data_IF_250472246216
#
_entry.id   IF_250472246216
#
_cell.length_a   1.000
_cell.length_b   1.000
_cell.length_c   1.000
_cell.angle_alpha   90.00
_cell.angle_beta   90.00
_cell.angle_gamma   90.00
#
_symmetry.space_group_name_H-M   'P 1'
#
loop_
_entity.id
_entity.type
_entity.pdbx_description
1 polymer ?
#
# COMPACT_ATOMS: atom_id res chain seq x y z
N UNK A 1 -4.76 -29.43 43.20
CA UNK A 1 -4.67 -28.21 43.00
C UNK A 1 -5.03 -27.66 41.31
N UNK A 2 -6.52 -28.31 40.76
CA UNK A 2 -6.73 -27.43 39.30
C UNK A 2 -7.30 -26.15 39.78
N UNK A 3 -6.82 -24.84 39.52
CA UNK A 3 -7.46 -23.88 39.51
C UNK A 3 -8.51 -23.70 38.32
N UNK A 4 -9.47 -24.58 37.92
CA UNK A 4 -10.01 -23.67 36.71
C UNK A 4 -10.50 -22.59 36.35
N UNK A 5 -10.13 -21.85 35.92
CA UNK A 5 -10.41 -20.57 35.05
C UNK A 5 -11.92 -20.70 34.18
N UNK A 6 -12.80 -20.27 34.37
CA UNK A 6 -14.17 -20.39 33.83
C UNK A 6 -14.03 -19.07 32.93
N UNK A 7 -14.01 -19.20 31.64
CA UNK A 7 -13.94 -18.15 30.37
C UNK A 7 -15.41 -17.89 30.26
N UNK A 8 -16.34 -17.11 30.63
CA UNK A 8 -17.96 -16.77 30.78
C UNK A 8 -17.47 -16.13 29.50
N UNK A 9 -18.80 -16.23 28.09
CA UNK A 9 -18.34 -15.19 27.29
C UNK A 9 -19.47 -14.49 27.67
N UNK A 10 -19.17 -13.17 27.18
CA UNK A 10 -20.65 -12.02 27.00
C UNK A 10 -21.30 -11.86 26.24
N UNK A 11 -22.27 -12.78 26.51
CA UNK A 11 -23.44 -12.58 25.51
C UNK A 11 -24.25 -11.35 25.82
N UNK A 12 -24.43 -11.15 24.15
CA UNK A 12 -24.71 -9.31 24.02
C UNK A 12 -24.50 -8.45 24.28
N UNK A 13 -23.71 -8.18 23.56
CA UNK A 13 -23.14 -6.89 22.07
C UNK A 13 -23.01 -7.63 21.70
N UNK A 14 -24.01 -6.74 20.58
CA UNK A 14 -24.04 -6.82 18.96
C UNK A 14 -22.74 -6.84 18.55
N UNK A 15 -21.88 -8.10 17.87
CA UNK A 15 -21.05 -7.92 16.85
C UNK A 15 -21.68 -6.63 15.75
N UNK A 16 -21.61 -5.30 15.91
CA UNK A 16 -22.43 -4.33 14.99
C UNK A 16 -21.61 -4.75 13.71
N UNK A 17 -22.84 -4.04 12.69
CA UNK A 17 -22.39 -4.11 11.49
C UNK A 17 -21.46 -2.99 10.80
N UNK A 18 -20.19 -3.44 11.38
CA UNK A 18 -19.01 -2.85 11.59
C UNK A 18 -18.06 -3.44 10.26
N UNK A 19 -18.16 -4.79 10.09
CA UNK A 19 -17.42 -5.30 9.01
C UNK A 19 -17.80 -4.61 7.74
N UNK A 20 -19.25 -4.47 7.18
CA UNK A 20 -19.23 -3.56 5.84
C UNK A 20 -18.99 -2.38 6.00
N UNK A 21 -18.89 -1.90 6.89
CA UNK A 21 -18.33 -0.02 7.27
C UNK A 21 -16.93 -0.27 6.92
N UNK A 22 -16.18 -1.59 6.88
CA UNK A 22 -14.53 -1.48 6.87
C UNK A 22 -14.64 -2.15 5.32
N UNK A 23 -15.33 -2.70 4.64
CA UNK A 23 -15.66 -3.31 3.13
C UNK A 23 -15.47 -1.39 2.20
N UNK A 24 -16.57 -1.05 2.76
CA UNK A 24 -16.85 -0.04 1.87
C UNK A 24 -15.72 1.05 2.00
N UNK A 25 -14.81 1.02 2.71
CA UNK A 25 -13.57 2.50 2.49
C UNK A 25 -12.88 1.61 1.77
N UNK A 26 -12.69 0.43 1.62
CA UNK A 26 -11.63 -0.17 0.93
C UNK A 26 -11.84 0.38 -0.43
N UNK A 27 -10.54 0.99 -1.16
CA UNK A 27 -10.56 0.51 -2.66
C UNK A 27 -10.98 2.30 -3.27
N UNK A 28 -11.96 2.82 -2.87
CA UNK A 28 -12.77 4.23 -3.03
C UNK A 28 -11.61 5.28 -2.94
N UNK A 29 -11.20 5.29 -1.60
CA UNK A 29 -10.08 6.54 -1.24
C UNK A 29 -9.02 6.77 -1.69
N UNK A 30 -8.95 6.13 -2.87
CA UNK A 30 -7.31 5.69 -3.76
C UNK A 30 -7.94 6.24 -5.24
N UNK A 31 -9.02 6.17 -5.55
CA UNK A 31 -9.91 7.04 -6.76
C UNK A 31 -10.05 8.16 -6.50
N UNK A 32 -9.78 8.49 -5.04
CA UNK A 32 -10.65 10.03 -5.13
C UNK A 32 -9.75 11.36 -5.68
N UNK A 33 -9.58 12.16 -6.83
CA UNK A 33 -9.17 12.90 -7.71
C UNK A 33 -8.60 13.99 -6.25
N UNK A 34 -7.51 13.76 -5.39
CA UNK A 34 -6.83 14.71 -4.54
C UNK A 34 -7.31 16.16 -4.88
N UNK A 35 -7.87 16.92 -4.12
CA UNK A 35 -7.81 18.33 -4.54
C UNK A 35 -6.78 18.77 -4.82
N UNK A 36 -6.59 19.73 -5.57
CA UNK A 36 -5.77 20.37 -6.38
C UNK A 36 -4.47 21.42 -5.04
N UNK A 37 -3.33 20.23 -5.53
CA UNK A 37 -1.96 21.17 -4.86
C UNK A 37 -1.33 21.56 -5.73
N UNK A 38 -1.47 22.60 -6.17
CA UNK A 38 -0.07 23.21 -7.00
C UNK A 38 0.41 21.88 -8.29
N UNK A 39 1.00 22.67 -9.45
CA UNK A 39 1.33 21.48 -10.82
C UNK A 39 2.49 20.41 -10.28
N UNK A 40 1.69 19.79 -9.03
CA UNK A 40 2.79 18.25 -8.95
C UNK A 40 2.09 17.50 -10.13
N UNK A 41 2.91 17.21 -11.36
CA UNK A 41 2.38 16.24 -12.47
C UNK A 41 1.95 15.52 -11.56
N UNK A 42 0.64 15.16 -12.44
CA UNK A 42 -0.23 14.10 -11.72
C UNK A 42 0.47 12.66 -11.64
N UNK A 43 0.77 11.63 -11.19
CA UNK A 43 1.37 10.73 -10.81
C UNK A 43 1.06 9.86 -11.68
N UNK A 44 0.70 9.17 -12.97
CA UNK A 44 0.33 8.07 -13.55
C UNK A 44 0.75 7.19 -13.06
N UNK A 45 -0.14 5.79 -12.63
CA UNK A 45 0.25 4.43 -12.55
C UNK A 45 0.74 3.75 -13.78
N UNK A 46 2.09 3.04 -13.65
CA UNK A 46 2.59 2.34 -14.70
C UNK A 46 2.45 1.21 -13.95
N UNK A 47 1.86 0.02 -15.24
CA UNK A 47 1.83 -1.40 -14.31
C UNK A 47 3.41 -1.89 -15.79
N UNK A 48 3.85 -2.61 -15.12
CA UNK A 48 4.74 -3.52 -15.78
C UNK A 48 4.87 -4.98 -15.27
N UNK A 49 5.22 -5.87 -15.61
CA UNK A 49 5.70 -7.34 -15.76
C UNK A 49 6.84 -7.40 -15.69
N UNK A 50 7.67 -7.88 -15.13
CA UNK A 50 8.66 -7.88 -14.42
C UNK A 50 9.02 -9.30 -13.81
N UNK A 51 9.95 -10.17 -14.26
CA UNK A 51 10.93 -11.47 -13.73
C UNK A 51 10.70 -11.65 -12.74
N UNK A 52 10.44 -12.63 -11.54
CA UNK A 52 10.47 -13.03 -9.99
C UNK A 52 11.74 -12.72 -9.88
N UNK A 53 13.02 -13.00 -10.52
CA UNK A 53 14.45 -12.93 -9.51
C UNK A 53 14.75 -11.67 -10.25
N UNK A 54 14.01 -11.15 -11.22
CA UNK A 54 14.38 -9.47 -11.07
C UNK A 54 13.38 -8.45 -9.84
N UNK A 55 12.41 -8.76 -9.68
CA UNK A 55 11.31 -8.02 -8.51
C UNK A 55 12.31 -8.45 -7.18
N UNK A 56 12.50 -9.68 -7.00
CA UNK A 56 13.24 -10.02 -6.10
C UNK A 56 14.75 -10.03 -5.54
N UNK A 57 15.37 -9.43 -6.61
CA UNK A 57 16.81 -8.18 -6.98
C UNK A 57 16.67 -7.25 -6.10
N UNK A 58 15.42 -6.13 -6.93
CA UNK A 58 15.03 -4.97 -6.40
C UNK A 58 14.67 -4.55 -5.28
N UNK A 59 13.77 -5.50 -4.48
CA UNK A 59 13.07 -5.48 -3.18
C UNK A 59 14.62 -5.85 -2.43
N UNK A 60 14.92 -6.44 -2.64
CA UNK A 60 16.38 -6.97 -1.11
C UNK A 60 17.18 -5.42 -1.67
N UNK A 61 17.56 -5.33 -2.79
CA UNK A 61 18.30 -4.11 -2.81
C UNK A 61 17.61 -2.46 -2.11
N UNK A 62 16.40 -2.33 -2.33
CA UNK A 62 15.73 -1.06 -2.11
C UNK A 62 15.67 -1.58 -0.09
N UNK A 63 15.61 -2.93 0.47
CA UNK A 63 15.16 -3.00 1.40
C UNK A 63 16.86 -2.54 2.02
N UNK A 64 17.63 -2.67 1.60
CA UNK A 64 19.03 -2.97 2.28
C UNK A 64 19.64 -1.27 2.29
N UNK A 65 19.13 -0.31 1.20
CA UNK A 65 19.02 1.04 0.85
C UNK A 65 18.37 2.05 2.00
N UNK A 66 16.78 1.08 2.88
CA UNK A 66 15.97 2.00 3.42
C UNK A 66 15.07 3.10 2.68
N UNK A 67 15.02 2.39 0.54
CA UNK A 67 14.44 3.33 -0.39
C UNK A 67 13.14 2.70 -0.15
N UNK A 68 11.70 3.27 -1.44
CA UNK A 68 10.91 2.83 -1.30
C UNK A 68 11.36 2.23 -2.94
N UNK A 69 10.51 1.21 -3.28
CA UNK A 69 10.87 0.48 -4.44
C UNK A 69 10.31 1.18 -5.99
N UNK A 70 9.34 2.28 -5.40
CA UNK A 70 8.84 2.59 -6.45
C UNK A 70 9.80 3.90 -6.33
N UNK A 71 10.09 4.96 -5.51
CA UNK A 71 10.90 5.70 -5.55
C UNK A 71 12.50 5.60 -7.10
N UNK A 72 12.79 4.79 -6.24
CA UNK A 72 14.32 3.99 -6.89
C UNK A 72 13.63 3.85 -8.38
N UNK A 73 12.57 3.01 -8.84
CA UNK A 73 12.30 2.93 -9.80
C UNK A 73 11.64 4.43 -10.66
N UNK A 74 11.36 5.38 -9.82
CA UNK A 74 10.63 6.61 -10.83
C UNK A 74 12.25 7.32 -11.19
N UNK A 75 13.29 7.39 -9.80
CA UNK A 75 14.75 8.15 -10.08
C UNK A 75 15.25 7.38 -11.38
N UNK A 76 15.05 5.76 -11.55
CA UNK A 76 15.62 5.26 -12.65
C UNK A 76 15.07 5.91 -14.01
N UNK A 77 13.69 5.99 -14.33
CA UNK A 77 12.98 6.42 -15.52
C UNK A 77 12.95 7.69 -15.07
N UNK A 78 12.81 8.56 -14.49
CA UNK A 78 13.72 10.10 -14.85
C UNK A 78 15.10 10.37 -15.34
N UNK A 79 16.43 9.72 -14.92
CA UNK A 79 17.51 9.63 -15.44
C UNK A 79 17.51 8.69 -16.50
N UNK A 80 16.90 7.83 -16.83
CA UNK A 80 16.75 7.55 -18.56
C UNK A 80 15.87 8.00 -19.43
N UNK A 81 15.36 8.67 -18.95
CA UNK A 81 13.96 9.67 -19.73
C UNK A 81 13.88 11.14 -19.69
N UNK A 82 14.86 11.71 -19.66
CA UNK A 82 14.89 12.97 -19.62
C UNK A 82 14.21 13.90 -20.05
N UNK A 83 13.32 14.84 -19.27
CA UNK A 83 12.60 15.83 -19.92
C UNK A 83 13.82 16.52 -21.37
N UNK A 84 13.12 15.94 -22.65
CA UNK A 84 13.96 16.93 -23.86
C UNK A 84 13.31 18.31 -23.54
N UNK A 85 15.18 18.63 -23.56
CA UNK A 85 15.25 20.60 -23.42
C UNK A 85 15.06 21.21 -24.95
#
# INVERSE_FOLDING_TARGET
MSKKLAFTMPSGTAIGDNADAWVGKGIEQHLQPRAEVAPIERMKRLTIDVSESLHARIKVDCARRGVKIADEVREMLEKHFPALS
#
